data_IF_756097643871
#
_entry.id   IF_756097643871
#
_cell.length_a   1.000
_cell.length_b   1.000
_cell.length_c   1.000
_cell.angle_alpha   90.00
_cell.angle_beta   90.00
_cell.angle_gamma   90.00
#
_symmetry.space_group_name_H-M   'P 1'
#
loop_
_entity.id
_entity.type
_entity.pdbx_description
1 polymer ?
#
# COMPACT_ATOMS: atom_id res chain seq x y z
N UNK A 1 20.67 26.73 -25.29
CA UNK A 1 19.34 25.91 -26.22
C UNK A 1 18.51 25.88 -25.42
N UNK A 2 16.53 25.64 -26.29
CA UNK A 2 15.89 25.58 -25.48
C UNK A 2 15.72 24.20 -25.62
N UNK A 3 14.86 23.76 -24.00
CA UNK A 3 14.13 22.01 -24.99
C UNK A 3 13.60 21.89 -26.59
N UNK A 4 12.63 23.10 -26.72
CA UNK A 4 12.38 23.06 -28.18
C UNK A 4 13.02 22.92 -29.00
N UNK A 5 14.46 23.65 -28.77
CA UNK A 5 15.49 23.31 -29.95
C UNK A 5 15.82 21.91 -30.06
N UNK A 6 16.03 21.56 -28.92
CA UNK A 6 16.70 20.23 -28.70
C UNK A 6 15.88 18.90 -28.83
N UNK A 7 14.28 19.25 -29.16
CA UNK A 7 13.31 18.03 -29.33
C UNK A 7 12.97 18.07 -30.90
N UNK A 8 13.63 19.48 -31.35
CA UNK A 8 13.64 19.77 -32.99
C UNK A 8 14.28 19.01 -33.28
N UNK A 9 15.89 19.35 -33.09
CA UNK A 9 17.02 18.58 -33.85
C UNK A 9 16.82 17.04 -33.62
N UNK A 10 16.18 16.68 -32.55
CA UNK A 10 16.42 15.21 -32.25
C UNK A 10 15.10 14.39 -32.71
N UNK A 11 14.30 15.02 -33.22
CA UNK A 11 13.17 14.60 -33.78
C UNK A 11 13.93 14.58 -35.66
N UNK A 12 14.28 15.39 -36.19
CA UNK A 12 14.56 16.28 -37.14
C UNK A 12 16.44 14.97 -37.67
N UNK A 13 16.80 14.51 -36.72
CA UNK A 13 17.59 13.39 -36.78
C UNK A 13 17.29 12.05 -37.50
N UNK A 14 15.89 11.90 -36.56
CA UNK A 14 15.16 10.27 -36.60
C UNK A 14 14.42 10.67 -37.92
N UNK A 15 14.63 11.67 -38.13
CA UNK A 15 13.99 12.21 -40.05
C UNK A 15 12.16 11.70 -39.62
N UNK A 16 11.53 11.74 -38.86
CA UNK A 16 9.93 11.58 -37.61
C UNK A 16 9.16 13.02 -37.91
N UNK A 17 8.15 13.03 -38.42
CA UNK A 17 7.24 13.65 -38.41
C UNK A 17 6.16 14.11 -37.06
N UNK A 18 6.15 15.39 -36.66
CA UNK A 18 5.24 15.34 -35.31
C UNK A 18 4.29 14.54 -35.31
N UNK A 19 3.30 14.13 -36.03
CA UNK A 19 2.19 12.77 -36.15
C UNK A 19 3.26 11.58 -35.94
N UNK A 20 4.08 10.78 -36.42
CA UNK A 20 4.67 9.93 -35.23
C UNK A 20 5.09 9.64 -34.16
N UNK A 21 6.05 11.12 -34.20
CA UNK A 21 6.46 11.33 -32.61
C UNK A 21 5.10 11.44 -31.55
N UNK A 22 4.29 11.93 -31.94
CA UNK A 22 2.83 11.85 -31.09
C UNK A 22 1.84 10.40 -30.90
N UNK A 23 2.58 9.86 -31.64
CA UNK A 23 2.30 8.27 -31.83
C UNK A 23 3.00 7.42 -30.91
N UNK A 24 4.27 7.22 -31.03
CA UNK A 24 4.99 7.00 -30.31
C UNK A 24 4.87 7.26 -28.67
N UNK A 25 4.73 8.35 -28.75
CA UNK A 25 4.59 8.75 -26.91
C UNK A 25 3.03 8.87 -26.69
N UNK A 26 2.68 8.57 -27.28
CA UNK A 26 0.91 8.19 -27.06
C UNK A 26 0.00 9.30 -26.54
N UNK A 27 0.19 10.68 -27.30
CA UNK A 27 0.08 12.04 -27.46
C UNK A 27 -0.78 12.42 -28.56
N UNK A 28 -1.65 13.38 -28.68
CA UNK A 28 -2.05 14.18 -29.78
C UNK A 28 -1.06 14.67 -30.68
N UNK A 29 -1.11 14.86 -32.02
CA UNK A 29 -0.16 16.11 -32.87
C UNK A 29 0.26 17.40 -32.16
N UNK A 30 -0.86 17.72 -31.86
CA UNK A 30 -1.02 19.23 -31.43
C UNK A 30 -0.21 19.54 -29.96
N UNK A 31 -0.22 18.31 -29.33
CA UNK A 31 0.36 18.62 -27.88
C UNK A 31 2.32 19.01 -28.06
N UNK A 32 2.62 17.61 -29.17
CA UNK A 32 3.83 18.48 -29.99
C UNK A 32 3.87 19.18 -30.53
N UNK A 33 3.09 19.62 -30.98
CA UNK A 33 3.16 21.03 -32.13
C UNK A 33 2.82 22.28 -31.19
N UNK A 34 2.82 22.23 -29.52
CA UNK A 34 2.77 23.16 -28.59
C UNK A 34 3.71 23.07 -28.05
N UNK A 35 4.64 21.80 -28.22
CA UNK A 35 6.20 21.83 -27.29
C UNK A 35 7.48 22.52 -28.09
N UNK A 36 7.07 22.10 -29.36
CA UNK A 36 7.96 22.76 -30.41
C UNK A 36 7.60 24.11 -30.63
N UNK A 37 6.19 24.72 -29.87
CA UNK A 37 5.73 26.19 -29.91
C UNK A 37 6.41 26.94 -28.50
N UNK A 38 6.93 26.43 -27.97
CA UNK A 38 6.93 26.55 -26.59
C UNK A 38 5.50 27.28 -26.16
N UNK A 39 4.40 26.91 -26.39
CA UNK A 39 3.25 26.97 -25.88
C UNK A 39 2.54 26.20 -24.82
N UNK A 40 3.64 25.33 -24.30
CA UNK A 40 3.32 24.19 -23.00
C UNK A 40 4.44 23.29 -23.19
N UNK A 41 4.85 22.68 -22.01
CA UNK A 41 5.64 21.85 -21.82
C UNK A 41 4.95 20.36 -21.67
N UNK A 42 5.81 19.29 -21.90
CA UNK A 42 5.31 17.74 -21.55
C UNK A 42 5.23 17.67 -19.99
N UNK A 43 4.30 16.84 -19.46
CA UNK A 43 4.62 16.03 -18.14
C UNK A 43 6.01 15.57 -18.58
N UNK A 44 6.46 15.22 -16.94
CA UNK A 44 7.79 14.23 -16.62
C UNK A 44 7.70 12.94 -16.93
N UNK A 45 6.34 12.21 -17.42
CA UNK A 45 6.38 11.02 -18.14
C UNK A 45 6.67 10.72 -19.18
N UNK A 46 6.34 11.86 -20.16
CA UNK A 46 6.53 12.75 -21.72
C UNK A 46 7.88 12.58 -21.68
N UNK A 47 8.44 13.54 -20.30
CA UNK A 47 10.28 13.57 -21.10
C UNK A 47 10.81 12.47 -20.70
N UNK A 48 10.64 11.61 -19.88
CA UNK A 48 11.15 10.60 -19.55
C UNK A 48 11.23 9.26 -20.64
N UNK A 49 9.90 9.44 -21.33
CA UNK A 49 9.49 8.26 -23.11
C UNK A 49 10.37 9.82 -24.25
N UNK A 50 10.88 10.59 -24.02
CA UNK A 50 11.41 11.27 -24.93
C UNK A 50 12.74 11.32 -24.89
N UNK A 51 13.32 10.75 -23.61
CA UNK A 51 14.58 10.29 -23.19
C UNK A 51 14.94 8.78 -23.62
N UNK A 52 13.92 8.13 -23.37
CA UNK A 52 14.05 6.86 -23.94
C UNK A 52 14.25 6.52 -25.33
N UNK A 53 13.32 7.20 -25.80
CA UNK A 53 13.20 6.79 -27.22
C UNK A 53 14.08 7.85 -27.91
N UNK A 54 14.65 8.60 -27.63
CA UNK A 54 16.26 9.33 -28.29
C UNK A 54 17.31 8.98 -27.44
N UNK A 55 17.09 8.17 -26.81
CA UNK A 55 19.02 7.74 -25.43
C UNK A 55 19.51 9.11 -25.37
N UNK A 56 18.92 10.30 -24.77
CA UNK A 56 19.48 11.31 -24.21
C UNK A 56 19.25 11.52 -22.72
N UNK A 57 19.77 11.99 -21.59
CA UNK A 57 19.57 12.44 -20.49
C UNK A 57 18.33 13.10 -20.63
N UNK A 58 17.68 13.57 -19.39
CA UNK A 58 16.60 14.76 -18.72
C UNK A 58 17.46 15.75 -19.11
N UNK A 59 18.48 16.19 -18.43
CA UNK A 59 19.45 17.35 -18.41
C UNK A 59 19.75 17.59 -19.37
N UNK A 60 20.48 16.93 -20.12
CA UNK A 60 20.95 17.06 -21.97
C UNK A 60 19.72 17.68 -22.87
N UNK A 61 18.32 17.09 -22.62
CA UNK A 61 17.01 17.30 -23.13
C UNK A 61 16.54 19.01 -22.75
N UNK A 62 16.68 19.34 -21.56
CA UNK A 62 16.00 20.05 -20.88
C UNK A 62 17.02 21.34 -21.19
N UNK A 63 17.75 21.37 -20.91
CA UNK A 63 19.28 22.56 -20.49
C UNK A 63 20.43 22.01 -21.30
N UNK A 64 20.45 21.31 -22.08
CA UNK A 64 21.81 21.25 -22.74
C UNK A 64 21.66 21.72 -23.80
N UNK A 65 23.07 21.41 -24.99
CA UNK A 65 22.82 21.97 -26.52
C UNK A 65 23.02 20.53 -27.43
N UNK A 66 22.38 19.80 -27.90
CA UNK A 66 22.22 18.92 -28.35
C UNK A 66 22.53 18.97 -30.13
N UNK A 67 22.48 20.30 -30.12
CA UNK A 67 22.49 20.51 -31.87
C UNK A 67 24.26 20.79 -32.45
N UNK A 68 25.01 20.53 -31.18
CA UNK A 68 26.75 21.06 -30.85
C UNK A 68 27.38 19.73 -30.67
N UNK A 69 26.78 19.11 -30.07
CA UNK A 69 27.63 17.70 -30.17
C UNK A 69 27.73 16.40 -31.62
N UNK A 70 28.83 16.13 -31.81
CA UNK A 70 29.05 14.84 -32.15
C UNK A 70 28.40 13.87 -31.99
N UNK A 71 26.96 13.22 -32.43
CA UNK A 71 26.58 12.11 -31.92
C UNK A 71 27.85 10.88 -32.03
N UNK A 72 28.33 11.21 -30.65
CA UNK A 72 28.44 9.60 -30.71
C UNK A 72 27.76 8.18 -30.41
N UNK A 73 27.82 7.36 -31.88
CA UNK A 73 27.36 6.23 -31.72
C UNK A 73 27.42 5.88 -31.09
N UNK A 74 26.41 5.91 -30.12
CA UNK A 74 25.97 4.44 -29.25
C UNK A 74 25.77 3.34 -30.06
N UNK A 75 27.18 2.64 -29.41
CA UNK A 75 26.91 1.06 -30.44
C UNK A 75 25.54 0.57 -30.44
N UNK A 76 24.97 0.48 -31.91
CA UNK A 76 23.99 -0.49 -32.33
C UNK A 76 24.03 -1.61 -31.80
N UNK A 77 23.23 -1.85 -30.76
CA UNK A 77 22.81 -2.99 -30.79
C UNK A 77 22.05 -3.94 -31.70
N UNK A 78 23.05 -4.42 -32.94
CA UNK A 78 22.61 -5.00 -34.09
C UNK A 78 21.68 -6.07 -33.82
N UNK A 79 20.17 -6.12 -34.25
CA UNK A 79 19.28 -6.71 -33.92
C UNK A 79 19.66 -8.02 -35.28
N UNK A 80 20.28 -8.68 -34.66
CA UNK A 80 20.31 -10.28 -35.23
C UNK A 80 19.10 -10.73 -34.81
N UNK A 81 18.36 -11.24 -35.78
CA UNK A 81 17.50 -12.31 -35.65
C UNK A 81 18.01 -13.38 -35.11
N UNK A 82 18.59 -13.68 -33.79
CA UNK A 82 18.19 -14.69 -33.39
C UNK A 82 17.66 -15.46 -32.30
N UNK A 83 17.16 -16.56 -32.39
CA UNK A 83 15.88 -16.91 -31.87
C UNK A 83 15.86 -17.14 -30.30
N UNK A 84 14.46 -16.47 -29.90
CA UNK A 84 14.15 -16.22 -28.32
C UNK A 84 15.12 -17.34 -27.70
N UNK A 85 16.25 -17.37 -26.65
CA UNK A 85 16.25 -18.61 -25.59
C UNK A 85 14.95 -18.49 -25.01
N UNK A 86 14.63 -19.57 -24.42
CA UNK A 86 13.25 -20.25 -23.45
C UNK A 86 13.76 -19.22 -22.43
N UNK A 87 12.84 -18.90 -21.57
CA UNK A 87 13.03 -17.66 -20.40
C UNK A 87 13.02 -19.00 -18.75
N UNK A 88 13.78 -19.61 -19.00
CA UNK A 88 14.53 -20.29 -18.12
C UNK A 88 16.36 -20.17 -17.87
N UNK A 89 17.42 -19.72 -18.21
CA UNK A 89 18.44 -19.61 -18.46
C UNK A 89 19.20 -18.18 -18.42
N UNK A 90 18.54 -17.08 -18.23
CA UNK A 90 19.41 -15.81 -17.93
C UNK A 90 19.52 -16.06 -16.27
N UNK A 91 21.07 -15.81 -16.42
CA UNK A 91 21.41 -15.28 -15.00
C UNK A 91 21.01 -13.99 -14.67
N UNK A 92 20.01 -13.82 -13.62
CA UNK A 92 20.01 -12.51 -12.86
C UNK A 92 21.11 -11.86 -12.87
N UNK A 93 20.99 -10.69 -13.81
CA UNK A 93 21.48 -9.28 -14.04
C UNK A 93 21.21 -8.87 -12.38
N UNK A 94 21.56 -9.14 -11.09
CA UNK A 94 21.48 -8.73 -9.80
C UNK A 94 21.49 -6.81 -10.09
N UNK A 95 20.37 -6.41 -10.54
CA UNK A 95 19.76 -5.16 -9.95
C UNK A 95 20.27 -5.12 -8.53
N UNK A 96 21.14 -3.78 -8.25
CA UNK A 96 21.29 -3.94 -5.87
C UNK A 96 20.01 -4.29 -5.31
N UNK A 97 19.86 -5.38 -4.75
CA UNK A 97 19.12 -5.90 -3.83
C UNK A 97 19.31 -5.24 -2.80
N UNK A 98 18.29 -3.74 -3.04
CA UNK A 98 18.48 -3.03 -1.65
C UNK A 98 17.62 -3.86 -1.01
N UNK A 99 18.49 -4.89 0.27
CA UNK A 99 17.61 -5.69 0.82
C UNK A 99 16.83 -5.18 2.39
N UNK A 100 16.15 -5.46 2.71
CA UNK A 100 15.01 -5.48 4.01
C UNK A 100 15.92 -5.79 4.93
N UNK A 101 16.88 -4.27 5.13
CA UNK A 101 17.89 -4.48 6.49
C UNK A 101 17.14 -4.28 7.89
N UNK A 102 15.91 -3.66 7.86
CA UNK A 102 15.33 -3.80 9.44
C UNK A 102 14.35 -5.05 9.58
N UNK A 103 13.87 -6.09 8.87
CA UNK A 103 12.83 -7.02 8.32
C UNK A 103 11.19 -6.41 8.79
N UNK A 104 11.13 -4.80 7.94
CA UNK A 104 9.83 -4.08 7.69
C UNK A 104 8.68 -5.25 6.66
N UNK A 105 9.38 -6.15 5.70
CA UNK A 105 8.22 -6.89 5.25
C UNK A 105 7.75 -7.79 5.54
N UNK A 106 8.73 -8.67 6.72
CA UNK A 106 8.06 -9.66 7.57
C UNK A 106 7.19 -9.09 8.65
N UNK A 107 7.37 -8.68 9.19
CA UNK A 107 6.92 -7.32 10.46
C UNK A 107 5.64 -6.42 10.08
N UNK A 108 5.51 -6.47 8.75
CA UNK A 108 3.85 -5.88 8.02
C UNK A 108 3.01 -7.03 7.87
N UNK A 109 3.55 -7.88 6.92
CA UNK A 109 2.93 -9.27 7.01
C UNK A 109 2.07 -10.05 8.30
N UNK A 110 3.19 -10.21 9.29
CA UNK A 110 2.60 -10.50 10.47
C UNK A 110 1.33 -9.33 10.73
N UNK A 111 1.50 -8.16 10.84
CA UNK A 111 0.60 -7.24 11.22
C UNK A 111 -0.69 -7.37 10.35
N UNK A 112 -0.66 -7.95 9.01
CA UNK A 112 -1.38 -7.78 7.86
C UNK A 112 -2.32 -8.89 8.19
N UNK A 113 -1.90 -10.03 8.77
CA UNK A 113 -2.63 -11.33 9.32
C UNK A 113 -3.17 -11.08 10.34
N UNK A 114 -2.55 -10.53 11.78
CA UNK A 114 -3.15 -10.43 12.68
C UNK A 114 -4.44 -9.70 12.54
N UNK A 115 -4.45 -8.98 11.91
CA UNK A 115 -5.30 -7.86 11.69
C UNK A 115 -6.84 -8.19 11.39
N UNK A 116 -6.37 -9.12 10.19
CA UNK A 116 -7.26 -9.67 9.27
C UNK A 116 -8.11 -10.93 9.79
N UNK A 117 -7.23 -11.76 10.92
CA UNK A 117 -7.72 -12.49 11.85
C UNK A 117 -8.48 -12.28 12.66
N UNK A 118 -8.47 -11.03 13.19
CA UNK A 118 -9.09 -10.33 14.79
C UNK A 118 -10.63 -9.76 13.43
N UNK A 119 -10.90 -8.84 12.17
CA UNK A 119 -12.11 -8.66 11.98
C UNK A 119 -12.49 -9.83 11.44
N UNK A 120 -12.04 -11.06 11.01
CA UNK A 120 -12.98 -12.57 11.45
C UNK A 120 -13.24 -13.01 11.77
N UNK A 121 -12.88 -13.03 13.40
CA UNK A 121 -12.81 -13.56 14.41
C UNK A 121 -14.48 -12.62 15.41
N UNK A 122 -14.17 -11.11 14.86
CA UNK A 122 -15.33 -10.22 15.40
C UNK A 122 -16.14 -10.62 14.98
N UNK A 123 -16.05 -10.70 13.63
CA UNK A 123 -17.53 -10.89 12.45
C UNK A 123 -17.85 -12.56 12.84
N UNK A 124 -17.52 -13.32 12.89
CA UNK A 124 -17.70 -15.01 13.02
C UNK A 124 -18.22 -14.45 14.62
N UNK A 125 -17.98 -14.70 15.49
CA UNK A 125 -18.77 -14.09 16.98
C UNK A 125 -20.49 -13.54 16.96
N UNK A 126 -20.49 -13.22 15.64
CA UNK A 126 -21.88 -12.80 15.56
C UNK A 126 -22.97 -14.15 15.48
N UNK A 127 -22.40 -14.84 14.40
CA UNK A 127 -22.99 -15.49 13.71
C UNK A 127 -23.11 -17.17 15.06
N UNK A 128 -21.75 -17.37 16.06
CA UNK A 128 -22.08 -18.01 17.15
C UNK A 128 -22.95 -17.33 18.48
N UNK A 129 -23.21 -15.98 18.15
CA UNK A 129 -24.42 -15.61 19.23
C UNK A 129 -25.68 -16.33 18.78
N UNK A 130 -25.56 -15.64 17.81
CA UNK A 130 -26.80 -16.40 16.70
C UNK A 130 -27.24 -17.88 16.90
N UNK A 131 -26.11 -18.90 16.68
CA UNK A 131 -26.19 -20.43 17.03
C UNK A 131 -26.40 -20.80 18.17
N UNK A 132 -26.03 -20.14 19.52
CA UNK A 132 -26.40 -20.53 21.10
C UNK A 132 -27.57 -19.75 21.27
N UNK A 133 -28.01 -19.22 20.47
CA UNK A 133 -29.31 -18.15 21.25
C UNK A 133 -30.41 -18.45 20.17
N UNK A 134 -30.21 -19.57 19.80
CA UNK A 134 -31.32 -19.65 18.80
C UNK A 134 -31.99 -18.64 17.86
N UNK A 135 -31.61 -17.53 18.06
CA UNK A 135 -32.18 -16.66 17.37
C UNK A 135 -33.21 -15.69 18.53
N UNK A 136 -33.54 -16.16 19.38
CA UNK A 136 -34.33 -15.76 20.60
C UNK A 136 -33.86 -14.51 21.07
N UNK A 137 -33.94 -13.00 20.70
CA UNK A 137 -33.43 -11.85 21.42
C UNK A 137 -34.23 -11.89 22.78
N UNK A 138 -35.73 -12.40 23.41
CA UNK A 138 -36.26 -11.79 24.33
C UNK A 138 -36.01 -12.80 25.35
N UNK A 139 -35.14 -13.35 25.85
CA UNK A 139 -34.70 -14.49 26.78
C UNK A 139 -33.36 -14.45 27.37
N UNK A 140 -32.26 -14.24 26.17
CA UNK A 140 -30.76 -14.80 26.55
C UNK A 140 -30.07 -13.40 26.34
N UNK A 141 -30.28 -12.19 26.61
CA UNK A 141 -29.59 -11.09 26.79
C UNK A 141 -28.04 -11.33 27.06
N UNK A 142 -28.35 -11.61 28.98
CA UNK A 142 -26.92 -11.98 29.57
C UNK A 142 -25.66 -12.42 28.57
N UNK A 143 -26.49 -14.05 28.01
CA UNK A 143 -25.60 -14.78 26.80
C UNK A 143 -25.12 -14.58 26.18
N UNK A 144 -25.88 -13.74 25.29
CA UNK A 144 -25.63 -12.71 23.80
C UNK A 144 -24.20 -11.73 24.28
N UNK A 145 -24.57 -11.32 25.38
CA UNK A 145 -23.56 -10.34 25.70
C UNK A 145 -22.44 -11.06 26.06
N UNK A 146 -22.16 -12.28 26.37
CA UNK A 146 -21.20 -12.75 26.97
C UNK A 146 -20.36 -13.29 25.93
N UNK A 147 -21.08 -13.97 24.91
CA UNK A 147 -20.41 -14.52 23.69
C UNK A 147 -19.84 -13.10 22.55
N UNK A 148 -20.08 -12.11 22.68
CA UNK A 148 -19.38 -10.84 22.02
C UNK A 148 -18.55 -9.91 23.10
N UNK A 149 -18.41 -10.34 24.18
CA UNK A 149 -17.23 -9.96 24.87
C UNK A 149 -16.18 -10.80 24.75
N UNK A 150 -16.78 -12.29 24.51
CA UNK A 150 -15.47 -13.22 24.54
C UNK A 150 -14.86 -12.99 22.82
N UNK A 151 -16.01 -12.44 21.92
CA UNK A 151 -15.19 -12.08 20.66
C UNK A 151 -14.31 -10.89 20.36
N UNK A 152 -14.99 -10.08 21.45
CA UNK A 152 -13.60 -8.88 21.46
C UNK A 152 -12.59 -8.45 22.23
N UNK A 153 -12.48 -9.68 23.13
CA UNK A 153 -11.92 -10.36 23.87
C UNK A 153 -10.52 -10.94 23.26
N UNK A 154 -10.81 -11.60 22.29
CA UNK A 154 -10.05 -12.49 22.05
C UNK A 154 -9.31 -11.60 20.55
N UNK A 155 -10.08 -10.50 20.00
CA UNK A 155 -9.91 -9.76 18.81
C UNK A 155 -8.71 -8.51 19.96
N UNK A 156 -8.85 -8.29 20.66
CA UNK A 156 -8.14 -7.53 21.64
C UNK A 156 -6.80 -8.35 21.46
N UNK A 157 -6.96 -9.32 22.02
CA UNK A 157 -5.35 -10.52 22.46
C UNK A 157 -4.69 -9.98 21.41
N UNK A 158 -5.17 -10.78 20.06
CA UNK A 158 -4.50 -10.70 18.66
C UNK A 158 -3.90 -9.40 18.77
N UNK A 159 -4.90 -7.73 18.41
CA UNK A 159 -4.44 -6.76 18.11
C UNK A 159 -3.45 -5.98 18.73
N UNK A 160 -3.84 -6.25 20.35
CA UNK A 160 -2.71 -5.13 21.33
C UNK A 160 -1.55 -5.37 20.94
N UNK A 161 -1.04 -6.91 21.22
CA UNK A 161 0.57 -6.80 21.50
C UNK A 161 0.63 -6.72 19.89
N UNK A 162 0.38 -6.82 18.80
CA UNK A 162 0.77 -6.05 17.55
C UNK A 162 0.93 -4.84 16.92
N UNK A 163 -0.47 -4.06 17.78
CA UNK A 163 -0.63 -2.61 17.78
C UNK A 163 0.84 -2.00 18.55
N UNK A 164 0.97 -2.30 19.78
CA UNK A 164 2.47 -1.99 20.63
C UNK A 164 3.63 -2.73 19.99
N UNK A 165 4.14 -3.28 19.11
CA UNK A 165 5.00 -3.81 18.23
C UNK A 165 5.33 -3.22 17.38
N UNK A 166 4.17 -2.74 16.52
CA UNK A 166 3.91 -1.92 15.27
C UNK A 166 4.65 -0.53 15.86
N UNK A 167 4.01 0.21 17.08
CA UNK A 167 4.52 1.51 17.48
C UNK A 167 5.91 1.03 17.78
N UNK A 168 6.79 0.27 18.54
CA UNK A 168 7.99 0.17 19.09
C UNK A 168 8.69 0.30 17.84
N UNK A 169 8.13 -0.47 16.85
CA UNK A 169 8.85 -0.83 15.41
C UNK A 169 8.80 0.72 14.75
N UNK A 170 7.73 1.92 14.49
CA UNK A 170 8.20 2.74 14.24
C UNK A 170 8.65 3.40 14.72
N UNK A 171 9.09 3.72 16.00
CA UNK A 171 9.56 4.07 16.52
C UNK A 171 10.96 4.02 16.64
N UNK A 172 11.71 2.79 16.62
CA UNK A 172 12.64 2.21 16.34
C UNK A 172 13.27 2.86 14.40
N UNK A 173 12.10 2.60 13.74
CA UNK A 173 12.51 2.63 12.51
C UNK A 173 11.64 3.69 11.98
N UNK A 174 12.17 4.85 11.86
CA UNK A 174 11.10 5.97 11.75
C UNK A 174 10.96 6.22 10.09
N UNK A 175 11.98 6.21 9.58
CA UNK A 175 12.72 6.27 7.95
C UNK A 175 12.73 4.74 7.63
N UNK A 176 12.67 4.37 6.44
CA UNK A 176 12.79 3.12 5.81
C UNK A 176 12.64 3.87 4.26
N UNK A 177 13.92 3.42 3.64
CA UNK A 177 14.28 3.40 2.13
C UNK A 177 12.86 2.76 1.35
N UNK A 178 12.89 3.22 0.40
CA UNK A 178 11.92 2.26 -0.92
C UNK A 178 12.54 1.47 -1.08
N UNK A 179 12.75 0.13 -1.05
CA UNK A 179 13.37 -0.98 -2.06
C UNK A 179 12.52 -1.76 -2.36
N UNK A 180 11.40 -1.50 -3.04
CA UNK A 180 10.43 -2.15 -3.63
C UNK A 180 10.36 -1.72 -4.98
N UNK A 181 10.50 -2.54 -5.76
CA UNK A 181 10.76 -2.05 -7.39
C UNK A 181 9.32 -1.83 -7.71
N UNK A 182 9.12 -1.31 -8.61
CA UNK A 182 7.71 -0.61 -9.80
C UNK A 182 7.18 -2.16 -9.56
N UNK A 183 7.84 -3.08 -10.20
CA UNK A 183 7.10 -4.05 -10.41
C UNK A 183 6.07 -5.09 -9.67
N UNK A 184 7.15 -4.89 -8.35
CA UNK A 184 6.30 -5.65 -6.97
C UNK A 184 4.97 -4.29 -6.50
N UNK A 185 5.32 -3.41 -7.10
CA UNK A 185 4.00 -2.13 -6.46
C UNK A 185 2.57 -2.43 -7.34
N UNK A 186 2.69 -3.08 -8.66
CA UNK A 186 1.73 -3.30 -9.58
C UNK A 186 1.45 -4.87 -9.49
N UNK A 187 2.52 -5.44 -8.87
CA UNK A 187 1.89 -7.06 -8.60
C UNK A 187 0.75 -7.11 -7.30
N UNK A 188 1.21 -6.33 -6.51
CA UNK A 188 0.58 -6.28 -4.94
C UNK A 188 -0.95 -5.40 -5.22
N UNK A 189 -1.05 -4.62 -6.26
CA UNK A 189 -2.20 -3.91 -6.52
C UNK A 189 -3.07 -4.93 -7.24
N UNK A 190 -2.68 -5.68 -8.05
CA UNK A 190 -3.11 -6.65 -8.67
C UNK A 190 -3.65 -7.73 -7.98
N UNK A 191 -2.84 -8.55 -6.82
CA UNK A 191 -3.23 -8.77 -5.65
C UNK A 191 -4.12 -8.54 -4.76
N UNK A 192 -4.02 -7.33 -4.47
CA UNK A 192 -5.57 -6.73 -3.78
C UNK A 192 -6.93 -6.89 -4.53
N UNK A 193 -7.05 -6.27 -5.29
CA UNK A 193 -7.82 -6.46 -6.71
C UNK A 193 -8.50 -8.25 -6.47
N UNK A 194 -7.48 -8.85 -6.97
CA UNK A 194 -8.01 -10.33 -6.67
C UNK A 194 -8.64 -10.98 -5.64
N UNK A 195 -8.05 -10.37 -4.30
CA UNK A 195 -8.47 -10.56 -2.82
C UNK A 195 -10.05 -10.10 -2.62
N UNK A 196 -10.22 -9.21 -3.57
CA UNK A 196 -11.44 -8.66 -2.92
C UNK A 196 -12.18 -9.21 -3.81
N UNK A 197 -12.13 -9.39 -5.19
CA UNK A 197 -13.03 -9.99 -6.08
C UNK A 197 -13.03 -11.64 -4.99
N UNK A 198 -12.21 -12.46 -4.67
CA UNK A 198 -12.48 -13.32 -3.97
C UNK A 198 -13.56 -13.62 -2.74
N UNK A 199 -12.87 -11.92 -1.49
CA UNK A 199 -13.60 -11.59 -0.43
C UNK A 199 -15.48 -11.36 -1.15
N UNK A 200 -15.38 -11.06 -2.06
CA UNK A 200 -17.24 -10.84 -2.52
C UNK A 200 -17.34 -11.60 -2.89
N UNK A 201 -16.60 -13.03 -3.56
CA UNK A 201 -17.75 -14.06 -3.93
C UNK A 201 -17.94 -14.80 -2.43
N UNK A 202 -16.91 -14.68 -2.37
CA UNK A 202 -17.28 -15.97 -0.06
C UNK A 202 -18.34 -15.31 0.21
N UNK A 203 -18.96 -13.53 0.36
CA UNK A 203 -19.63 -13.20 0.96
C UNK A 203 -20.89 -13.18 0.13
N UNK A 204 -20.64 -13.47 -0.95
CA UNK A 204 -21.89 -13.90 -1.99
C UNK A 204 -22.89 -15.02 -1.57
N UNK A 205 -21.60 -15.79 -1.37
CA UNK A 205 -21.82 -17.32 -1.08
C UNK A 205 -22.25 -17.79 0.23
N UNK A 206 -21.67 -16.80 1.18
CA UNK A 206 -22.61 -16.60 2.78
C UNK A 206 -23.90 -16.41 2.78
N UNK A 207 -24.32 -15.69 1.98
CA UNK A 207 -25.69 -15.12 1.38
C UNK A 207 -26.54 -16.07 1.38
N UNK A 208 -25.61 -16.96 0.21
CA UNK A 208 -26.67 -18.31 0.37
C UNK A 208 -27.18 -18.96 1.19
N UNK A 209 -26.29 -19.38 2.07
CA UNK A 209 -26.02 -20.46 3.52
C UNK A 209 -27.49 -20.41 4.31
N UNK A 210 -28.35 -19.32 4.55
CA UNK A 210 -29.50 -19.45 4.64
C UNK A 210 -30.51 -19.58 4.40
N UNK A 211 -30.47 -20.21 3.10
CA UNK A 211 -31.77 -20.64 2.50
C UNK A 211 -31.42 -21.93 2.06
N UNK A 212 -30.27 -22.61 2.41
CA UNK A 212 -29.83 -24.26 2.65
C UNK A 212 -30.15 -24.72 3.65
N UNK A 213 -30.32 -23.59 4.59
CA UNK A 213 -31.12 -24.07 6.42
C UNK A 213 -32.60 -23.49 6.59
N UNK A 214 -33.22 -23.29 5.58
CA UNK A 214 -34.61 -22.71 5.71
C UNK A 214 -35.55 -22.94 6.35
N UNK A 215 -34.87 -24.67 6.88
CA UNK A 215 -36.39 -25.76 7.74
C UNK A 215 -36.13 -24.92 9.78
N UNK A 216 -37.32 -24.32 10.18
CA UNK A 216 -37.16 -24.34 11.44
C UNK A 216 -36.40 -24.59 12.11
N UNK A 217 -35.83 -26.28 12.19
CA UNK A 217 -34.83 -26.67 13.66
C UNK A 217 -33.13 -26.22 12.98
N UNK A 218 -33.30 -26.03 11.56
CA UNK A 218 -31.53 -25.84 11.43
C UNK A 218 -31.34 -24.18 11.10
N UNK A 219 -32.02 -23.53 11.24
CA UNK A 219 -32.45 -21.96 11.11
C UNK A 219 -30.40 -21.16 11.66
N UNK A 220 -30.29 -22.01 12.94
CA UNK A 220 -29.45 -21.42 14.05
C UNK A 220 -28.01 -21.90 12.93
N UNK A 221 -27.75 -23.11 11.95
CA UNK A 221 -26.20 -23.28 11.30
C UNK A 221 -26.57 -22.53 10.07
N UNK A 222 -27.78 -21.59 9.79
CA UNK A 222 -27.66 -20.65 8.43
C UNK A 222 -27.38 -19.40 8.73
N UNK A 223 -27.40 -18.90 9.98
CA UNK A 223 -26.89 -17.88 10.94
C UNK A 223 -25.22 -18.01 10.88
N UNK A 224 -24.64 -19.61 11.70
CA UNK A 224 -23.30 -19.66 11.81
C UNK A 224 -22.95 -19.49 10.70
N UNK A 225 -23.19 -20.32 10.01
CA UNK A 225 -22.39 -20.71 8.38
C UNK A 225 -22.41 -18.96 7.55
N UNK A 226 -23.22 -18.12 7.59
CA UNK A 226 -23.18 -16.83 6.85
C UNK A 226 -22.37 -15.99 7.49
N UNK A 227 -22.25 -15.82 8.83
CA UNK A 227 -21.10 -15.05 9.77
C UNK A 227 -19.70 -15.81 9.37
N UNK A 228 -19.96 -16.86 9.89
CA UNK A 228 -18.74 -17.54 8.94
C UNK A 228 -17.81 -17.34 7.90
N UNK A 229 -18.43 -17.16 6.93
CA UNK A 229 -18.26 -16.83 5.45
C UNK A 229 -18.19 -15.38 5.34
N UNK A 230 -18.89 -14.18 6.22
CA UNK A 230 -18.61 -12.83 5.85
C UNK A 230 -17.27 -12.50 6.83
N UNK A 231 -17.06 -12.98 8.10
CA UNK A 231 -15.86 -12.74 8.79
C UNK A 231 -14.53 -13.60 7.79
N UNK A 232 -14.63 -14.56 6.95
CA UNK A 232 -13.50 -15.05 6.44
C UNK A 232 -13.66 -13.62 5.02
N UNK A 233 -14.77 -13.85 4.55
CA UNK A 233 -14.74 -12.48 3.65
C UNK A 233 -13.96 -11.22 3.53
N UNK A 234 -14.65 -10.38 5.04
CA UNK A 234 -14.07 -9.78 5.76
C UNK A 234 -12.22 -9.65 5.82
N UNK A 235 -11.84 -10.94 6.59
CA UNK A 235 -10.49 -11.13 6.77
C UNK A 235 -9.22 -11.17 5.38
N UNK A 236 -10.03 -11.86 4.47
CA UNK A 236 -9.38 -11.77 3.32
C UNK A 236 -9.25 -10.36 2.45
N UNK A 237 -9.83 -9.99 2.42
CA UNK A 237 -10.00 -8.10 1.76
C UNK A 237 -9.22 -7.16 2.82
N UNK A 238 -9.13 -7.31 3.98
CA UNK A 238 -8.70 -6.54 4.92
C UNK A 238 -7.24 -6.92 4.71
N UNK A 239 -6.76 -8.70 4.76
CA UNK A 239 -5.10 -8.75 4.70
C UNK A 239 -4.91 -8.46 3.42
N UNK A 240 -5.85 -8.37 1.71
CA UNK A 240 -5.27 -8.26 0.71
C UNK A 240 -5.03 -6.64 0.86
N UNK A 241 -6.09 -5.66 1.30
CA UNK A 241 -5.48 -4.10 1.74
C UNK A 241 -4.34 -4.30 2.46
N UNK A 242 -3.95 -4.51 3.07
CA UNK A 242 -2.81 -4.50 4.14
C UNK A 242 -1.56 -4.31 3.17
N UNK A 243 -1.90 -5.92 2.50
CA UNK A 243 -0.34 -6.06 1.54
C UNK A 243 -0.26 -5.36 0.90
N UNK A 244 -0.91 -4.65 0.46
CA UNK A 244 -0.67 -3.53 -1.03
C UNK A 244 -0.45 -2.33 -0.15
N UNK A 245 -1.23 -2.02 0.95
CA UNK A 245 -0.30 -0.91 2.15
C UNK A 245 1.29 -1.22 2.47
N UNK A 246 1.83 -2.22 2.33
CA UNK A 246 2.91 -3.31 3.13
C UNK A 246 4.00 -2.39 1.93
N UNK A 247 3.79 -2.53 0.49
CA UNK A 247 4.84 -2.35 -0.68
C UNK A 247 4.68 -0.69 -0.36
N UNK A 248 3.82 0.51 -0.18
CA UNK A 248 3.83 1.30 0.17
C UNK A 248 4.56 1.86 0.95
N UNK A 249 6.10 2.21 1.11
CA UNK A 249 6.63 2.50 2.26
C UNK A 249 6.81 3.84 3.02
N UNK A 250 6.45 5.06 1.37
CA UNK A 250 6.51 6.29 2.02
C UNK A 250 5.12 6.81 2.88
N UNK A 251 4.01 5.83 2.98
CA UNK A 251 2.43 6.04 3.68
C UNK A 251 3.22 5.17 5.35
N UNK A 252 4.20 4.61 5.22
CA UNK A 252 4.60 3.83 6.25
C UNK A 252 5.08 5.22 7.32
N UNK A 253 6.61 5.42 6.16
CA UNK A 253 7.33 6.42 6.68
C UNK A 253 6.26 8.38 7.55
N UNK A 254 5.37 8.69 6.89
CA UNK A 254 4.64 9.37 7.27
C UNK A 254 3.77 9.58 8.28
N UNK A 255 3.69 7.83 8.65
CA UNK A 255 2.70 7.48 9.73
C UNK A 255 3.79 7.35 10.82
N UNK A 256 4.74 6.75 10.93
CA UNK A 256 5.93 6.37 11.83
C UNK A 256 6.37 8.49 12.25
N UNK A 257 6.05 9.21 11.42
CA UNK A 257 6.96 10.52 11.85
C UNK A 257 5.59 11.19 12.81
N UNK A 258 4.08 11.27 12.48
CA UNK A 258 3.45 11.25 13.16
C UNK A 258 3.33 10.82 14.87
N UNK A 259 3.67 9.05 14.91
CA UNK A 259 3.79 8.90 15.90
C UNK A 259 4.71 9.16 16.71
N UNK A 260 6.08 9.71 16.22
CA UNK A 260 7.09 10.48 16.86
C UNK A 260 6.60 11.97 17.64
N UNK A 261 6.11 12.83 17.17
CA UNK A 261 5.48 13.92 16.91
C UNK A 261 4.18 14.10 18.40
N UNK A 262 3.72 12.72 18.51
CA UNK A 262 2.38 12.06 19.05
C UNK A 262 3.60 11.88 20.45
N UNK A 263 4.78 11.32 20.51
CA UNK A 263 5.01 10.92 22.03
C UNK A 263 5.86 11.97 22.36
N UNK A 264 6.70 12.91 21.23
CA UNK A 264 7.29 14.31 22.30
C UNK A 264 6.34 14.41 22.68
N UNK A 265 5.17 14.64 22.41
CA UNK A 265 4.02 16.16 23.01
C UNK A 265 3.51 15.13 24.24
N UNK A 266 2.77 14.16 24.27
CA UNK A 266 2.81 12.99 25.55
C UNK A 266 3.94 13.44 26.16
N UNK A 267 5.65 13.58 25.96
CA UNK A 267 6.68 13.40 27.30
C UNK A 267 6.80 14.84 27.65
N UNK A 268 5.95 15.66 27.02
CA UNK A 268 6.41 17.63 27.57
C UNK A 268 5.28 17.07 28.16
N UNK A 269 4.02 16.77 28.08
CA UNK A 269 2.51 16.72 29.09
C UNK A 269 2.81 15.93 30.28
N UNK A 270 3.63 15.30 30.15
CA UNK A 270 4.18 14.48 31.54
C UNK A 270 5.08 15.00 32.57
N UNK A 271 5.76 15.75 31.51
CA UNK A 271 6.84 16.81 32.15
C UNK A 271 6.45 17.89 33.09
N UNK A 272 5.32 18.45 32.36
CA UNK A 272 4.52 19.58 33.05
C UNK A 272 3.79 19.34 33.86
N UNK A 273 3.22 18.15 34.29
CA UNK A 273 2.59 17.34 35.03
C UNK A 273 3.17 17.23 36.13
N UNK A 274 4.30 16.73 35.98
CA UNK A 274 5.64 16.19 37.02
C UNK A 274 5.93 17.60 37.90
N UNK A 275 6.38 18.77 37.33
CA UNK A 275 6.82 19.82 37.45
C UNK A 275 5.30 20.71 38.47
N UNK A 276 4.27 20.73 37.74
CA UNK A 276 2.47 20.95 39.06
C UNK A 276 2.89 19.98 40.08
N UNK A 277 3.02 18.36 39.94
CA UNK A 277 3.21 18.00 41.45
C UNK A 277 4.47 18.14 42.39
N UNK A 278 5.39 18.44 41.58
CA UNK A 278 6.41 19.33 42.31
C UNK A 278 6.16 20.53 43.46
N UNK A 279 5.82 21.52 42.37
CA UNK A 279 5.43 22.65 43.19
C UNK A 279 4.20 22.68 44.11
N UNK A 280 2.90 21.70 43.73
CA UNK A 280 2.10 21.35 44.88
C UNK A 280 3.16 21.08 46.26
N UNK A 281 3.40 19.68 46.32
CA UNK A 281 4.27 19.44 47.38
C UNK A 281 5.08 20.94 47.76
N UNK A 282 6.44 21.32 46.93
CA UNK A 282 6.42 22.67 47.65
C UNK A 282 5.64 23.29 48.46
N UNK A 283 4.63 23.91 47.79
CA UNK A 283 3.36 24.85 48.45
C UNK A 283 2.96 24.15 49.85
N UNK A 284 2.49 22.88 49.91
CA UNK A 284 2.21 21.96 51.15
C UNK A 284 2.98 21.88 51.85
N UNK A 285 4.25 21.87 51.62
CA UNK A 285 5.50 21.85 52.84
C UNK A 285 5.58 23.39 52.95
N UNK A 286 5.51 23.99 52.34
CA UNK A 286 5.94 25.85 53.58
C UNK A 286 4.47 25.92 54.12
N UNK A 287 3.28 25.62 53.92
CA UNK A 287 1.75 26.29 54.39
C UNK A 287 2.10 24.79 55.75
N UNK A 288 3.03 24.13 55.97
CA UNK A 288 2.91 23.61 57.36
C UNK A 288 3.88 23.88 58.07
N UNK A 289 4.68 24.79 57.70
CA UNK A 289 5.49 25.93 58.51
C UNK A 289 4.95 26.87 58.97
#
# INVERSE_FOLDING_TARGET
>A
MTFRDNLQYLRGTRTMSQAELAQELGVSRQSVAKWEAEKSYPEIDKLIKLCDLFGCSLDDLVRGDLTGAPVEECPQVELAAEEAPRAEDAPDAEAPRVVDEHGYDEHMRVRAWDTAAAVAVLIASIGVDFFITGGHMAGSLPASCAVYLVGIAIALALTMPMYRNHVAFQQAHPHIEDFYPPARKAEAAHRKASGVVVGIVLAVLGLGTPALFANFYMMQFGSLTLFGFLGLAAGVVVYAVMMEHRVEVLRYNTTAQKVLEAGDDADQLADLVGLAQRLKNAVLVELRR
#
